data_IF_350547399087
#
_entry.id   IF_350547399087
#
_cell.length_a   1.000
_cell.length_b   1.000
_cell.length_c   1.000
_cell.angle_alpha   90.00
_cell.angle_beta   90.00
_cell.angle_gamma   90.00
#
_symmetry.space_group_name_H-M   'P 1'
#
loop_
_entity.id
_entity.type
_entity.pdbx_description
1 polymer ?
#
# COMPACT_ATOMS: atom_id res chain seq x y z
N UNK A 1 32.44 -4.05 36.86
CA UNK A 1 33.99 -3.19 36.17
C UNK A 1 32.79 -2.36 35.25
N UNK A 2 33.35 -1.30 34.72
CA UNK A 2 32.47 -0.14 33.99
C UNK A 2 32.41 -0.74 32.73
N UNK A 3 31.66 -0.71 31.77
CA UNK A 3 31.45 -1.27 29.96
C UNK A 3 31.91 0.05 29.31
N UNK A 4 32.89 0.22 28.80
CA UNK A 4 33.52 1.53 28.01
C UNK A 4 32.58 1.32 26.72
N UNK A 5 31.45 2.63 26.50
CA UNK A 5 30.85 3.00 25.29
C UNK A 5 31.75 3.45 24.18
N UNK A 6 32.37 2.84 23.42
CA UNK A 6 33.45 3.58 22.75
C UNK A 6 33.42 2.54 21.10
N UNK A 7 32.41 1.91 20.63
CA UNK A 7 32.56 1.07 19.16
C UNK A 7 31.73 1.62 18.29
N UNK A 8 31.71 3.58 17.82
CA UNK A 8 31.03 4.08 17.01
C UNK A 8 32.01 4.41 16.01
N UNK A 9 31.99 3.46 14.95
CA UNK A 9 32.85 3.53 13.54
C UNK A 9 32.04 4.70 12.79
N UNK A 10 32.62 6.03 12.74
CA UNK A 10 32.11 6.48 11.74
C UNK A 10 32.02 6.26 10.49
N UNK A 11 30.73 6.14 10.11
CA UNK A 11 30.89 5.56 8.52
C UNK A 11 30.88 6.70 7.50
N UNK A 12 31.81 6.76 6.79
CA UNK A 12 31.94 7.73 5.76
C UNK A 12 31.30 7.97 4.74
N UNK A 13 30.58 8.83 4.11
CA UNK A 13 30.36 8.59 2.99
C UNK A 13 31.02 9.04 1.69
N UNK A 14 30.47 7.99 0.75
CA UNK A 14 31.25 8.21 -0.89
C UNK A 14 31.46 9.35 -1.43
N UNK A 15 32.78 10.00 -2.22
CA UNK A 15 32.76 11.40 -2.57
C UNK A 15 31.81 11.58 -3.46
N UNK A 16 31.10 10.67 -4.34
CA UNK A 16 30.00 10.98 -4.95
C UNK A 16 28.33 10.96 -4.18
N UNK A 17 28.51 10.57 -2.83
CA UNK A 17 27.64 11.08 -1.92
C UNK A 17 27.61 12.40 -0.96
N UNK A 18 28.41 12.66 -1.16
CA UNK A 18 28.96 14.43 -0.68
C UNK A 18 29.33 15.00 -1.56
N UNK A 19 28.99 14.95 -3.02
CA UNK A 19 29.00 15.79 -4.23
C UNK A 19 27.84 16.14 -4.33
N UNK A 20 26.87 14.94 -4.48
CA UNK A 20 24.97 15.25 -3.84
C UNK A 20 24.85 15.94 -3.19
N UNK A 21 25.33 16.03 -1.84
CA UNK A 21 24.68 16.73 -0.94
C UNK A 21 25.27 18.39 -0.83
N UNK A 22 26.18 18.08 -1.53
CA UNK A 22 26.80 19.30 -1.78
C UNK A 22 25.65 20.59 -2.98
N UNK A 23 25.28 19.90 -3.44
CA UNK A 23 24.37 20.23 -4.71
C UNK A 23 22.82 20.26 -4.45
N UNK A 24 22.52 19.35 -3.47
CA UNK A 24 21.28 19.80 -2.36
C UNK A 24 21.46 21.32 -1.61
N UNK A 25 22.77 21.16 -1.04
CA UNK A 25 22.92 22.75 -0.08
C UNK A 25 22.69 23.64 -1.06
N UNK A 26 23.71 23.86 -2.14
CA UNK A 26 23.27 24.94 -3.04
C UNK A 26 22.06 24.98 -4.42
N UNK A 27 21.24 23.98 -4.07
CA UNK A 27 19.94 23.84 -4.56
C UNK A 27 18.74 24.86 -4.01
N UNK A 28 19.21 24.55 -2.46
CA UNK A 28 18.42 25.10 -1.34
C UNK A 28 18.83 26.15 -0.92
N UNK A 29 20.12 26.47 -0.91
CA UNK A 29 21.06 27.93 -0.36
C UNK A 29 20.39 29.50 -0.09
N UNK A 30 18.78 29.58 -0.48
CA UNK A 30 18.07 30.29 -0.23
C UNK A 30 17.01 30.10 0.14
N UNK A 31 16.93 28.85 1.07
CA UNK A 31 15.76 27.90 1.69
C UNK A 31 16.51 27.57 2.94
N UNK A 32 17.22 28.36 3.35
CA UNK A 32 18.22 28.03 4.54
C UNK A 32 17.14 27.27 5.91
N UNK A 33 15.90 27.92 5.85
CA UNK A 33 14.96 26.82 7.11
C UNK A 33 14.46 25.90 6.54
N UNK A 34 14.40 25.44 5.14
CA UNK A 34 14.06 24.21 5.16
C UNK A 34 14.72 22.87 5.58
N UNK A 35 13.61 21.98 5.94
CA UNK A 35 14.13 20.67 6.02
C UNK A 35 15.69 20.01 5.18
N UNK A 36 14.89 20.37 3.76
CA UNK A 36 15.98 19.74 2.88
C UNK A 36 17.11 20.05 2.68
N UNK A 37 17.51 21.56 2.99
CA UNK A 37 18.52 22.43 3.68
C UNK A 37 19.35 22.03 4.76
N UNK A 38 18.71 21.99 5.56
CA UNK A 38 18.97 21.83 7.01
C UNK A 38 19.39 20.46 7.56
N UNK A 39 18.59 19.43 7.04
CA UNK A 39 19.27 17.53 6.98
C UNK A 39 20.57 17.40 5.80
N UNK A 40 20.42 18.33 4.37
CA UNK A 40 21.66 17.62 3.86
C UNK A 40 23.14 18.51 4.69
N UNK A 41 22.92 20.05 4.88
CA UNK A 41 24.07 20.29 5.18
C UNK A 41 24.47 19.49 6.79
N UNK A 42 24.02 19.18 7.71
CA UNK A 42 24.29 18.46 8.35
C UNK A 42 24.82 17.28 8.20
N UNK A 43 24.71 16.57 7.54
CA UNK A 43 24.64 15.30 7.20
C UNK A 43 25.81 15.09 6.09
N UNK A 44 26.31 15.84 5.54
CA UNK A 44 27.96 16.68 5.11
C UNK A 44 29.09 17.13 5.76
N UNK A 45 28.00 17.57 6.76
CA UNK A 45 29.33 18.32 7.75
C UNK A 45 29.53 17.47 9.02
N UNK A 46 28.98 16.32 9.42
CA UNK A 46 28.86 14.68 9.73
C UNK A 46 29.97 13.78 9.36
N UNK A 47 29.71 13.85 8.03
CA UNK A 47 30.47 12.80 7.10
C UNK A 47 31.28 12.71 6.39
N UNK A 48 31.16 14.17 5.66
CA UNK A 48 32.07 14.26 4.49
C UNK A 48 33.24 15.52 4.64
N UNK A 49 33.30 16.13 6.34
CA UNK A 49 34.22 16.77 6.33
C UNK A 49 35.62 16.71 6.70
N UNK A 50 36.83 16.49 6.00
CA UNK A 50 38.16 15.87 6.53
C UNK A 50 38.55 16.54 8.15
N UNK A 51 38.95 15.14 8.80
CA UNK A 51 39.49 15.63 9.81
C UNK A 51 40.53 16.90 10.24
N UNK A 52 40.59 17.79 11.25
CA UNK A 52 41.99 18.98 10.46
C UNK A 52 43.28 18.06 10.68
N UNK A 53 43.98 18.46 10.03
CA UNK A 53 45.44 18.68 9.63
C UNK A 53 46.13 19.39 10.29
N UNK A 54 47.50 18.83 10.61
CA UNK A 54 48.30 19.39 11.78
C UNK A 54 49.24 20.89 11.20
N UNK A 55 49.21 21.84 11.54
CA UNK A 55 49.90 23.00 10.86
C UNK A 55 50.65 23.28 10.27
N UNK A 56 50.54 24.25 8.75
CA UNK A 56 51.63 24.49 8.32
C UNK A 56 52.87 24.80 8.62
N UNK A 57 54.12 24.50 7.89
CA UNK A 57 54.92 26.15 7.72
C UNK A 57 54.28 26.88 7.12
N UNK A 58 55.48 28.71 7.28
CA UNK A 58 54.98 29.74 6.89
C UNK A 58 55.75 30.21 5.52
N UNK A 59 55.76 31.35 4.49
CA UNK A 59 56.68 31.86 4.15
C UNK A 59 55.93 31.63 2.03
N UNK A 60 55.81 32.69 1.10
CA UNK A 60 55.98 34.09 1.73
C UNK A 60 54.79 34.78 0.79
N UNK A 61 54.97 35.55 0.33
CA UNK A 61 54.10 36.72 -0.62
C UNK A 61 55.40 37.35 -1.26
N UNK A 62 54.91 37.91 -2.65
CA UNK A 62 54.15 38.75 -2.67
C UNK A 62 53.24 39.06 -3.85
N UNK A 63 52.56 39.48 -4.35
CA UNK A 63 52.67 41.40 -4.77
C UNK A 63 51.01 41.93 -5.25
N UNK A 64 50.87 42.58 -5.44
CA UNK A 64 50.21 44.01 -5.64
C UNK A 64 49.77 44.82 -6.73
N UNK A 65 48.68 45.06 -7.46
CA UNK A 65 48.63 45.84 -8.40
C UNK A 65 47.23 46.82 -8.02
N UNK A 66 47.03 47.80 -8.66
CA UNK A 66 45.82 49.14 -8.36
C UNK A 66 44.37 49.10 -8.63
N UNK A 67 43.52 49.74 -8.18
CA UNK A 67 42.25 49.92 -8.97
C UNK A 67 42.31 51.74 -9.36
N UNK A 68 41.13 52.25 -9.34
CA UNK A 68 40.66 53.31 -10.51
C UNK A 68 40.16 52.61 -11.61
N UNK A 69 38.68 53.57 -12.58
CA UNK A 69 38.26 54.60 -11.85
C UNK A 69 36.27 54.86 -11.35
N UNK A 70 35.80 55.59 -11.18
CA UNK A 70 34.12 56.40 -11.16
C UNK A 70 34.23 56.79 -12.08
N UNK A 71 32.55 57.45 -12.80
CA UNK A 71 32.34 58.13 -13.75
C UNK A 71 31.24 58.70 -13.30
N UNK A 72 30.21 59.80 -14.39
CA UNK A 72 29.17 60.11 -13.83
C UNK A 72 28.12 60.45 -14.61
N UNK A 73 27.18 61.54 -14.51
CA UNK A 73 25.68 61.49 -14.96
C UNK A 73 26.09 63.41 -15.69
N UNK A 74 25.39 63.61 -16.31
CA UNK A 74 23.83 63.79 -16.43
C UNK A 74 23.09 64.43 -17.46
N UNK A 75 21.91 64.85 -17.74
CA UNK A 75 21.33 65.67 -18.55
C UNK A 75 20.36 65.10 -19.81
N UNK A 76 19.16 65.41 -20.05
CA UNK A 76 17.95 66.50 -19.50
C UNK A 76 16.64 66.78 -20.81
N UNK A 77 15.43 66.59 -20.07
CA UNK A 77 14.59 67.27 -21.01
C UNK A 77 13.18 66.91 -20.27
N UNK A 78 12.14 68.19 -20.00
CA UNK A 78 11.24 67.55 -19.73
C UNK A 78 9.91 68.73 -20.04
N UNK A 79 8.59 69.59 -19.83
CA UNK A 79 8.17 69.55 -18.30
C UNK A 79 6.61 69.05 -18.32
N UNK A 80 6.17 69.57 -17.25
CA UNK A 80 5.03 69.41 -16.59
C UNK A 80 4.19 67.95 -16.35
N UNK A 81 3.26 68.20 -15.59
CA UNK A 81 1.94 69.18 -15.10
C UNK A 81 1.72 68.65 -13.53
N UNK A 82 1.01 69.29 -13.04
CA UNK A 82 0.70 69.00 -11.30
C UNK A 82 -0.95 69.53 -10.73
N UNK A 83 -1.19 68.22 -10.08
CA UNK A 83 -1.69 68.57 -8.52
C UNK A 83 -3.41 68.81 -8.66
N UNK A 84 -4.18 68.59 -7.91
CA UNK A 84 -3.83 68.35 -6.18
C UNK A 84 -5.05 67.50 -5.54
N UNK A 85 -4.46 67.15 -4.28
CA UNK A 85 -5.16 66.11 -3.28
C UNK A 85 -6.65 67.09 -2.38
N UNK A 86 -7.25 66.39 -1.48
CA UNK A 86 -6.36 65.71 -0.37
C UNK A 86 -7.81 64.21 0.52
N UNK A 87 -6.71 63.88 1.55
CA UNK A 87 -7.90 63.52 3.02
C UNK A 87 -8.57 62.38 3.24
N UNK A 88 -8.07 61.81 4.41
CA UNK A 88 -8.54 61.03 5.31
C UNK A 88 -9.86 59.81 5.44
N UNK A 89 -9.37 58.90 6.57
CA UNK A 89 -10.29 57.67 6.73
C UNK A 89 -11.20 58.39 7.99
N UNK A 90 -12.27 57.36 7.94
CA UNK A 90 -11.95 56.49 9.47
C UNK A 90 -12.80 54.90 9.07
N UNK A 91 -12.72 54.47 9.98
CA UNK A 91 -13.46 53.05 10.50
C UNK A 91 -14.76 52.59 10.94
N UNK A 92 -15.31 51.70 10.08
CA UNK A 92 -16.48 51.31 10.99
C UNK A 92 -16.98 49.38 10.71
N UNK A 93 -17.46 48.63 11.66
CA UNK A 93 -17.86 47.30 11.19
C UNK A 93 -19.58 47.68 12.32
N UNK A 94 -20.18 46.53 12.47
CA UNK A 94 -20.82 46.03 11.48
C UNK A 94 -22.06 46.35 11.85
N UNK A 95 -23.27 45.87 10.95
CA UNK A 95 -24.49 46.00 10.93
C UNK A 95 -25.65 44.82 10.62
N UNK A 96 -26.75 44.09 11.28
CA UNK A 96 -27.94 43.81 10.87
C UNK A 96 -28.53 43.56 12.67
N UNK A 97 -29.98 43.32 12.67
CA UNK A 97 -30.51 43.29 11.52
C UNK A 97 -32.19 44.49 11.80
N UNK A 98 -33.20 44.04 10.96
CA UNK A 98 -34.28 44.52 11.29
C UNK A 98 -35.07 44.26 9.74
N UNK A 99 -36.53 43.10 10.23
CA UNK A 99 -37.70 42.72 9.39
C UNK A 99 -38.58 44.02 8.65
N UNK A 100 -39.01 43.34 7.77
CA UNK A 100 -40.16 43.51 7.41
C UNK A 100 -41.29 42.52 7.12
N UNK A 101 -43.16 42.46 7.26
CA UNK A 101 -43.85 42.01 7.54
C UNK A 101 -44.68 42.51 6.65
N UNK A 102 -46.07 41.59 5.65
CA UNK A 102 -46.19 40.28 5.78
C UNK A 102 -47.18 40.66 4.78
N UNK A 103 -47.43 39.20 3.84
CA UNK A 103 -48.78 38.68 3.31
C UNK A 103 -49.22 37.02 3.37
N UNK A 104 -50.46 36.68 3.22
CA UNK A 104 -50.80 35.45 3.12
C UNK A 104 -51.18 35.04 1.81
N UNK A 105 -51.39 33.23 1.57
CA UNK A 105 -52.23 32.43 1.22
C UNK A 105 -51.77 31.70 1.18
N UNK A 106 -52.20 30.15 1.91
CA UNK A 106 -52.23 28.81 1.74
C UNK A 106 -53.17 28.45 1.57
N UNK A 107 -53.50 26.94 0.53
CA UNK A 107 -53.83 26.12 1.38
C UNK A 107 -53.55 24.82 1.13
N UNK A 108 -53.69 23.65 2.10
CA UNK A 108 -52.92 22.31 2.34
C UNK A 108 -53.11 21.37 1.77
N UNK A 109 -52.62 20.15 1.31
CA UNK A 109 -52.99 19.14 1.47
C UNK A 109 -51.32 18.00 1.02
N UNK A 110 -50.78 17.52 1.75
CA UNK A 110 -50.60 16.31 2.57
C UNK A 110 -50.70 15.05 2.61
N UNK A 111 -49.63 14.19 2.31
CA UNK A 111 -49.46 12.84 2.31
C UNK A 111 -47.93 12.22 2.76
N UNK A 112 -47.97 11.62 3.85
CA UNK A 112 -47.15 10.61 4.25
C UNK A 112 -47.23 8.98 4.23
N UNK A 113 -46.25 8.84 3.50
CA UNK A 113 -46.50 7.04 4.47
C UNK A 113 -45.30 6.85 5.08
N UNK A 114 -45.75 5.79 6.55
CA UNK A 114 -45.10 5.04 6.92
C UNK A 114 -45.58 3.79 7.91
N UNK A 115 -44.65 2.69 8.47
CA UNK A 115 -45.43 1.67 7.94
C UNK A 115 -46.79 0.56 8.50
N UNK A 116 -47.30 -0.28 7.80
CA UNK A 116 -48.06 -1.26 8.61
C UNK A 116 -47.34 -1.84 8.85
N UNK A 117 -47.73 -2.60 10.04
CA UNK A 117 -47.31 -4.14 10.80
C UNK A 117 -48.58 -5.00 11.05
N UNK A 118 -49.05 -6.26 10.59
CA UNK A 118 -49.64 -7.20 11.32
C UNK A 118 -48.68 -8.52 11.23
N UNK A 119 -49.92 -9.45 12.67
CA UNK A 119 -48.96 -10.45 12.84
C UNK A 119 -49.91 -11.42 13.05
N UNK A 120 -49.35 -12.70 12.74
CA UNK A 120 -50.83 -13.42 12.86
C UNK A 120 -49.68 -14.72 13.19
N UNK A 121 -50.60 -15.13 14.08
CA UNK A 121 -49.41 -16.81 14.39
C UNK A 121 -50.85 -17.48 15.70
N UNK A 122 -50.59 -18.58 16.00
CA UNK A 122 -49.74 -19.64 15.65
C UNK A 122 -50.99 -20.87 15.02
N UNK A 123 -50.71 -22.25 15.05
CA UNK A 123 -49.91 -23.00 15.90
C UNK A 123 -49.99 -24.66 15.40
N UNK A 124 -49.09 -25.15 16.21
CA UNK A 124 -49.07 -27.01 16.31
C UNK A 124 -48.72 -27.32 14.89
N UNK A 125 -47.53 -27.97 14.54
CA UNK A 125 -47.61 -29.55 14.36
C UNK A 125 -46.31 -29.74 14.72
N UNK A 126 -45.77 -31.39 15.15
CA UNK A 126 -44.92 -31.84 15.07
C UNK A 126 -45.22 -33.31 14.84
N UNK A 127 -44.13 -33.80 13.58
CA UNK A 127 -44.34 -35.12 13.32
C UNK A 127 -42.92 -35.59 13.16
N UNK A 128 -42.75 -36.71 13.92
CA UNK A 128 -41.28 -37.50 13.51
C UNK A 128 -41.58 -38.76 13.36
N UNK A 129 -40.63 -39.51 12.00
CA UNK A 129 -40.66 -40.69 12.24
C UNK A 129 -39.81 -41.32 11.41
N UNK A 130 -38.57 -41.99 12.59
CA UNK A 130 -37.60 -42.49 12.39
C UNK A 130 -37.39 -44.44 11.55
N UNK A 131 -36.69 -44.69 11.08
CA UNK A 131 -36.02 -46.37 10.51
C UNK A 131 -35.95 -46.41 8.89
N UNK A 132 -34.57 -46.91 8.64
CA UNK A 132 -33.63 -47.55 9.17
C UNK A 132 -32.69 -47.85 8.34
N UNK A 133 -31.76 -48.05 8.79
CA UNK A 133 -30.56 -48.92 9.46
C UNK A 133 -30.22 -50.16 8.30
N UNK A 134 -29.01 -50.76 8.73
CA UNK A 134 -28.38 -51.60 7.66
C UNK A 134 -27.21 -50.86 6.66
N UNK A 135 -26.13 -51.15 6.52
CA UNK A 135 -24.46 -51.97 7.09
C UNK A 135 -24.98 -52.99 6.95
N UNK A 136 -24.43 -53.70 6.01
CA UNK A 136 -23.14 -54.49 6.08
C UNK A 136 -22.32 -54.61 4.72
N UNK A 137 -21.10 -55.63 4.71
CA UNK A 137 -19.55 -55.38 3.83
C UNK A 137 -18.92 -56.50 3.94
N UNK A 138 -18.98 -57.60 3.41
CA UNK A 138 -18.03 -58.44 3.09
C UNK A 138 -17.03 -58.67 1.70
N UNK A 139 -16.03 -59.69 1.83
CA UNK A 139 -14.43 -59.48 1.74
C UNK A 139 -14.46 -60.46 -0.15
N UNK A 140 -13.81 -60.14 -0.34
CA UNK A 140 -12.88 -60.79 -1.65
C UNK A 140 -13.51 -61.93 -2.52
N UNK A 141 -12.47 -62.45 -3.75
CA UNK A 141 -12.58 -63.43 -4.20
C UNK A 141 -13.03 -63.94 -5.77
N UNK A 142 -11.14 -64.21 -7.18
CA UNK A 142 -11.83 -64.61 -8.20
C UNK A 142 -11.39 -64.00 -9.08
N UNK A 143 -9.65 -64.20 -9.58
CA UNK A 143 -9.21 -65.06 -10.08
C UNK A 143 -9.54 -65.71 -11.63
N UNK A 144 -7.94 -65.91 -12.25
CA UNK A 144 -8.02 -66.32 -13.43
C UNK A 144 -7.39 -65.19 -14.66
N UNK A 145 -6.58 -65.23 -15.32
CA UNK A 145 -5.45 -66.37 -15.70
C UNK A 145 -4.07 -65.97 -15.88
N UNK A 146 -3.22 -66.84 -16.64
CA UNK A 146 -2.98 -68.01 -17.58
C UNK A 146 -1.63 -68.58 -17.31
N UNK A 147 -1.46 -69.94 -17.61
CA UNK A 147 -0.15 -70.61 -17.78
C UNK A 147 1.34 -70.11 -17.71
N UNK A 148 2.81 -70.77 -17.62
CA UNK A 148 2.51 -72.56 -17.09
C UNK A 148 3.87 -72.65 -17.54
N UNK A 149 4.37 -73.72 -16.24
CA UNK A 149 6.04 -73.97 -15.98
C UNK A 149 7.26 -74.88 -16.75
N UNK A 150 7.94 -74.59 -16.47
CA UNK A 150 9.32 -75.84 -16.47
C UNK A 150 10.17 -75.45 -16.27
N UNK A 151 10.89 -76.93 -15.37
CA UNK A 151 11.72 -76.96 -15.05
C UNK A 151 12.82 -77.44 -15.48
N UNK A 152 14.53 -77.91 -15.63
CA UNK A 152 15.58 -78.60 -15.88
C UNK A 152 17.00 -78.74 -15.05
N UNK A 153 17.46 -79.43 -14.64
CA UNK A 153 18.63 -79.80 -13.92
C UNK A 153 19.68 -80.10 -14.25
N UNK A 154 20.65 -79.70 -13.88
CA UNK A 154 22.45 -80.35 -13.79
C UNK A 154 23.18 -80.85 -14.66
N UNK A 155 24.01 -80.17 -15.07
CA UNK A 155 25.24 -81.10 -15.88
C UNK A 155 26.52 -80.88 -15.60
N UNK A 156 26.93 -81.42 -14.36
CA UNK A 156 28.74 -81.79 -14.09
C UNK A 156 29.88 -80.94 -15.14
N UNK A 157 31.19 -80.59 -14.55
CA UNK A 157 32.25 -81.04 -14.86
C UNK A 157 33.59 -80.21 -13.73
N UNK A 158 34.39 -81.13 -13.17
CA UNK A 158 35.39 -80.62 -12.81
C UNK A 158 36.98 -81.07 -13.95
N UNK A 159 38.49 -80.54 -13.76
CA UNK A 159 39.22 -79.86 -12.79
C UNK A 159 39.88 -79.20 -12.66
N UNK A 160 40.65 -78.48 -12.08
CA UNK A 160 41.58 -77.47 -12.01
C UNK A 160 42.66 -78.04 -12.42
N UNK A 161 43.98 -77.17 -12.82
CA UNK A 161 44.59 -77.09 -11.78
C UNK A 161 44.89 -75.35 -10.92
N UNK A 162 45.92 -75.61 -10.10
CA UNK A 162 46.47 -73.64 -9.64
C UNK A 162 47.37 -72.94 -10.02
N UNK A 163 47.55 -71.77 -9.87
CA UNK A 163 49.05 -71.34 -9.41
C UNK A 163 49.34 -70.02 -8.72
N UNK A 164 50.43 -70.17 -7.64
CA UNK A 164 50.34 -68.94 -6.52
C UNK A 164 50.62 -67.67 -6.87
N UNK A 165 50.38 -67.02 -6.40
CA UNK A 165 50.51 -66.12 -4.99
C UNK A 165 50.09 -64.85 -5.01
N UNK A 166 49.28 -64.59 -3.82
CA UNK A 166 49.78 -63.23 -2.81
C UNK A 166 50.57 -61.97 -3.47
N UNK A 167 49.26 -61.05 -3.08
CA UNK A 167 49.60 -59.69 -1.94
C UNK A 167 48.52 -58.51 -1.58
N UNK A 168 48.30 -58.13 -0.87
CA UNK A 168 47.89 -57.24 -0.36
C UNK A 168 46.47 -56.80 -0.71
N UNK A 169 45.69 -55.81 0.08
CA UNK A 169 45.53 -55.48 1.26
C UNK A 169 44.29 -54.66 2.30
N UNK A 170 44.05 -55.63 3.34
CA UNK A 170 43.23 -55.06 4.39
C UNK A 170 41.47 -53.75 3.53
N UNK A 171 40.83 -54.41 4.09
CA UNK A 171 39.73 -53.61 4.34
C UNK A 171 39.37 -52.44 4.85
N UNK A 172 38.77 -51.43 4.82
CA UNK A 172 39.03 -50.03 5.44
C UNK A 172 37.58 -49.53 5.85
N UNK A 173 36.25 -50.16 6.34
CA UNK A 173 35.16 -49.51 6.04
C UNK A 173 34.87 -48.88 7.64
N UNK A 174 35.88 -47.21 7.30
CA UNK A 174 35.85 -46.77 8.99
C UNK A 174 35.56 -45.19 8.63
N UNK A 175 35.74 -44.63 7.72
CA UNK A 175 35.30 -43.08 7.47
C UNK A 175 33.97 -42.61 7.24
N UNK A 176 33.56 -43.47 6.05
CA UNK A 176 31.57 -42.84 5.59
C UNK A 176 30.82 -43.02 6.76
N UNK A 177 30.49 -43.83 7.44
CA UNK A 177 30.05 -44.23 8.53
C UNK A 177 30.12 -43.32 9.50
N UNK A 178 30.74 -41.93 10.10
CA UNK A 178 31.02 -41.24 10.99
C UNK A 178 29.66 -40.02 10.09
N UNK A 179 30.05 -39.67 8.53
CA UNK A 179 29.52 -38.63 8.29
C UNK A 179 28.08 -39.11 7.82
N UNK A 180 27.74 -40.19 7.22
CA UNK A 180 26.67 -40.87 6.80
C UNK A 180 25.61 -40.74 8.01
N UNK A 181 25.97 -40.90 9.26
CA UNK A 181 25.24 -40.79 10.45
C UNK A 181 24.66 -39.62 10.74
N UNK A 182 25.99 -38.63 11.19
CA UNK A 182 25.68 -37.30 11.71
C UNK A 182 25.18 -36.77 10.45
N UNK A 183 24.93 -36.79 8.72
CA UNK A 183 24.04 -36.07 8.07
C UNK A 183 22.80 -37.06 8.40
N UNK A 184 22.48 -38.20 8.12
CA UNK A 184 21.23 -38.70 8.52
C UNK A 184 20.49 -38.34 10.14
N UNK A 185 21.23 -37.59 11.26
CA UNK A 185 20.84 -37.37 12.56
C UNK A 185 20.49 -35.76 12.06
N UNK A 186 21.26 -34.94 11.43
CA UNK A 186 21.14 -34.05 10.89
C UNK A 186 19.43 -33.73 10.21
N UNK A 187 18.83 -34.57 9.05
CA UNK A 187 18.13 -34.46 8.45
C UNK A 187 16.86 -35.27 9.10
N UNK A 188 16.94 -36.00 10.02
CA UNK A 188 15.85 -36.05 10.97
C UNK A 188 15.65 -35.24 12.28
N UNK A 189 16.67 -34.12 12.28
CA UNK A 189 16.46 -33.22 13.30
C UNK A 189 15.75 -32.20 12.36
N UNK A 190 15.75 -31.96 11.10
CA UNK A 190 15.12 -31.19 10.33
C UNK A 190 13.82 -30.72 11.17
N UNK A 191 12.61 -31.26 10.94
CA UNK A 191 11.44 -31.55 11.67
C UNK A 191 11.10 -30.80 12.94
N UNK A 192 12.22 -31.32 13.54
CA UNK A 192 11.78 -30.60 15.28
C UNK A 192 12.58 -29.23 14.91
N UNK A 193 13.98 -28.73 14.39
CA UNK A 193 14.16 -27.47 14.19
C UNK A 193 13.31 -27.19 13.34
N UNK A 194 12.67 -26.95 12.58
CA UNK A 194 11.65 -26.00 12.04
C UNK A 194 10.32 -26.10 12.92
N UNK A 195 9.93 -26.89 13.56
CA UNK A 195 8.83 -27.00 14.41
C UNK A 195 9.30 -26.34 15.83
N UNK A 196 10.37 -25.54 16.26
CA UNK A 196 10.83 -25.08 17.21
C UNK A 196 10.93 -23.63 16.74
N UNK A 197 11.39 -23.38 15.72
CA UNK A 197 11.49 -21.94 14.71
C UNK A 197 10.49 -21.64 14.21
N UNK A 198 9.37 -22.34 13.79
CA UNK A 198 7.79 -21.95 14.06
C UNK A 198 7.59 -22.03 15.34
N UNK A 199 7.55 -22.39 16.31
CA UNK A 199 7.31 -22.32 17.59
C UNK A 199 7.59 -20.87 18.17
N UNK A 200 8.78 -20.18 17.98
CA UNK A 200 9.58 -19.42 18.12
C UNK A 200 9.13 -18.29 17.49
N UNK A 201 8.59 -18.36 16.67
CA UNK A 201 8.26 -16.66 15.88
C UNK A 201 6.67 -16.70 15.81
N UNK A 202 6.13 -17.89 16.30
CA UNK A 202 5.23 -17.53 17.07
C UNK A 202 4.85 -17.06 18.17
N UNK A 203 5.53 -17.35 19.23
CA UNK A 203 5.97 -16.33 20.20
C UNK A 203 6.58 -15.02 20.08
N UNK A 204 7.08 -14.95 19.22
CA UNK A 204 7.63 -13.73 19.01
C UNK A 204 6.72 -12.61 18.75
N UNK A 205 5.62 -13.20 17.51
CA UNK A 205 4.57 -12.40 17.09
C UNK A 205 3.41 -12.32 17.98
N UNK A 206 3.09 -13.42 19.02
CA UNK A 206 2.25 -13.02 20.08
C UNK A 206 2.45 -12.01 20.99
N UNK A 207 3.82 -12.39 21.19
CA UNK A 207 4.44 -11.12 21.96
C UNK A 207 4.63 -9.58 21.48
N UNK A 208 5.31 -9.54 20.50
CA UNK A 208 5.00 -8.28 19.47
C UNK A 208 3.53 -7.65 19.51
N UNK A 209 2.66 -8.45 19.08
CA UNK A 209 1.39 -8.39 18.80
C UNK A 209 0.49 -7.38 19.96
N UNK A 210 1.32 -8.22 21.15
CA UNK A 210 0.55 -8.10 23.03
C UNK A 210 1.27 -6.52 23.58
N UNK A 211 2.49 -6.64 23.05
CA UNK A 211 3.30 -5.20 23.70
C UNK A 211 3.11 -3.95 22.26
N UNK A 212 2.27 -3.88 21.48
CA UNK A 212 1.32 -3.38 20.79
C UNK A 212 2.81 -3.40 19.39
N UNK A 213 3.81 -3.64 19.68
CA UNK A 213 4.70 -3.17 18.68
C UNK A 213 4.71 -4.07 17.51
N UNK A 214 3.40 -4.02 17.02
CA UNK A 214 2.82 -4.20 15.93
C UNK A 214 3.95 -3.61 14.92
N UNK A 215 4.74 -3.93 13.89
CA UNK A 215 5.61 -3.18 12.98
C UNK A 215 4.70 -2.07 12.03
N UNK A 216 5.28 -0.93 12.15
CA UNK A 216 4.58 0.22 11.11
C UNK A 216 4.72 -0.14 9.48
N UNK A 217 3.49 0.24 9.06
CA UNK A 217 3.41 0.13 7.81
C UNK A 217 2.61 -1.61 7.47
N UNK A 218 2.89 -2.26 8.15
CA UNK A 218 2.04 -3.72 7.69
C UNK A 218 0.68 -3.96 7.83
N UNK A 219 -0.03 -2.71 8.36
CA UNK A 219 -1.13 -2.66 8.87
C UNK A 219 -2.42 -1.85 7.46
N UNK A 220 -1.44 -1.04 6.26
CA UNK A 220 -1.53 -0.48 5.31
C UNK A 220 -2.19 -1.90 4.08
N UNK A 221 -0.90 -2.38 4.13
CA UNK A 221 -0.44 -3.67 2.88
C UNK A 221 -1.39 -4.51 3.11
N UNK A 222 -1.98 -5.09 4.38
CA UNK A 222 -2.55 -5.80 4.80
C UNK A 222 -4.13 -5.80 4.18
N UNK A 223 -4.41 -4.48 4.12
CA UNK A 223 -6.15 -3.69 3.88
C UNK A 223 -5.77 -3.81 1.62
N UNK A 224 -4.93 -3.21 1.85
CA UNK A 224 -4.75 -3.82 0.33
C UNK A 224 -4.59 -5.09 -0.41
N UNK A 225 -3.74 -5.90 0.33
CA UNK A 225 -4.50 -7.65 -0.17
C UNK A 225 -5.13 -8.34 0.02
N UNK A 226 -5.95 -7.70 1.41
CA UNK A 226 -7.42 -8.33 1.08
C UNK A 226 -8.45 -7.78 0.51
N UNK A 227 -8.07 -6.45 0.09
CA UNK A 227 -8.98 -5.77 -1.09
C UNK A 227 -8.59 -6.72 -2.65
N UNK A 228 -7.42 -6.88 -3.07
CA UNK A 228 -6.71 -7.25 -4.08
C UNK A 228 -7.26 -8.50 -4.42
N UNK A 229 -7.42 -9.03 -2.98
CA UNK A 229 -8.21 -11.07 -2.94
C UNK A 229 -9.42 -10.81 -3.36
N UNK A 230 -10.23 -9.74 -2.87
CA UNK A 230 -11.52 -10.55 -2.96
C UNK A 230 -11.87 -9.53 -4.09
N UNK A 231 -11.34 -8.56 -4.68
CA UNK A 231 -11.52 -8.20 -5.84
C UNK A 231 -11.59 -8.94 -6.82
N UNK A 232 -10.13 -9.85 -7.15
CA UNK A 232 -10.12 -11.00 -8.02
C UNK A 232 -11.04 -12.33 -7.55
N UNK A 233 -11.61 -12.55 -6.48
CA UNK A 233 -12.39 -13.61 -6.27
C UNK A 233 -13.83 -13.36 -6.65
N UNK A 234 -14.39 -12.21 -6.45
CA UNK A 234 -15.37 -11.78 -5.84
C UNK A 234 -16.06 -10.94 -7.57
N UNK A 235 -15.57 -10.36 -8.31
CA UNK A 235 -15.90 -9.81 -9.87
C UNK A 235 -15.89 -11.00 -10.75
N UNK A 236 -16.88 -10.54 -11.54
CA UNK A 236 -16.11 -11.31 -12.90
C UNK A 236 -15.37 -11.28 -13.98
N UNK A 237 -14.72 -12.31 -14.99
CA UNK A 237 -13.44 -12.41 -15.14
C UNK A 237 -12.95 -11.14 -16.26
N UNK A 238 -14.39 -10.29 -16.70
CA UNK A 238 -14.32 -9.46 -17.35
C UNK A 238 -14.04 -8.02 -17.00
N UNK A 239 -13.89 -8.05 -16.01
CA UNK A 239 -13.60 -6.33 -14.72
C UNK A 239 -11.92 -6.56 -14.81
N UNK A 240 -11.52 -5.73 -15.58
CA UNK A 240 -9.80 -5.80 -15.12
C UNK A 240 -9.61 -4.74 -14.08
N UNK A 241 -8.71 -5.34 -13.62
CA UNK A 241 -8.04 -5.16 -12.13
C UNK A 241 -6.54 -4.39 -12.21
N UNK A 242 -6.44 -3.08 -11.95
CA UNK A 242 -5.32 -2.61 -11.59
C UNK A 242 -5.13 -2.09 -10.60
N UNK A 243 -3.46 -2.18 -10.20
CA UNK A 243 -2.97 -1.33 -8.62
C UNK A 243 -1.95 -0.28 -8.77
N UNK A 244 -1.54 -0.09 -7.91
CA UNK A 244 -0.68 1.30 -7.63
C UNK A 244 0.01 2.34 -9.35
N UNK A 245 -1.43 2.44 -10.01
CA UNK A 245 -1.21 3.46 -10.89
C UNK A 245 -0.42 4.32 -10.66
N UNK A 246 0.89 4.78 -11.15
CA UNK A 246 1.07 5.90 -11.23
C UNK A 246 0.83 7.01 -12.10
N UNK A 247 0.45 7.59 -11.69
CA UNK A 247 -0.46 9.05 -12.85
C UNK A 247 -0.32 10.57 -12.65
N UNK A 248 -0.60 11.19 -13.63
CA UNK A 248 -0.55 12.65 -13.15
C UNK A 248 -2.00 12.96 -13.39
N UNK A 249 -2.21 14.16 -13.07
CA UNK A 249 -3.27 14.92 -13.15
C UNK A 249 -3.20 15.84 -14.44
N UNK A 250 -3.83 16.65 -14.66
CA UNK A 250 -3.83 17.68 -15.78
C UNK A 250 -3.15 19.27 -15.42
N UNK A 251 -2.37 19.09 -13.89
CA UNK A 251 -1.61 20.22 -13.61
C UNK A 251 0.15 19.47 -13.48
N UNK A 252 0.16 18.14 -13.86
CA UNK A 252 0.93 17.49 -13.63
C UNK A 252 1.74 17.15 -12.20
N UNK A 253 0.66 17.55 -11.13
CA UNK A 253 1.08 17.06 -9.63
C UNK A 253 0.70 15.35 -9.96
N UNK A 254 1.73 14.63 -9.33
CA UNK A 254 1.86 13.22 -9.03
C UNK A 254 1.13 12.71 -8.62
N UNK A 255 0.12 11.61 -8.81
CA UNK A 255 -0.87 10.57 -7.69
C UNK A 255 -0.60 9.07 -8.00
N UNK A 256 -1.23 8.22 -7.18
CA UNK A 256 -1.24 6.65 -7.00
C UNK A 256 -2.21 6.10 -6.93
N UNK A 257 -2.96 5.52 -7.43
CA UNK A 257 -3.93 5.00 -7.44
C UNK A 257 -4.11 3.77 -6.92
N UNK A 258 -4.42 3.45 -5.63
CA UNK A 258 -4.38 2.20 -4.77
C UNK A 258 -4.92 0.58 -5.66
N UNK A 259 -6.03 1.11 -6.02
CA UNK A 259 -6.92 0.16 -6.94
C UNK A 259 -7.69 0.64 -8.05
N UNK A 260 -7.64 0.44 -9.35
CA UNK A 260 -8.91 0.74 -10.32
C UNK A 260 -9.09 -0.32 -10.93
N UNK A 261 -10.49 -0.90 -11.26
CA UNK A 261 -11.69 -1.67 -11.85
C UNK A 261 -12.30 -1.47 -13.28
N UNK A 262 -11.80 -1.90 -13.97
CA UNK A 262 -12.56 -1.23 -15.62
C UNK A 262 -13.62 -1.96 -15.55
N UNK A 263 -14.45 -1.97 -15.86
CA UNK A 263 -15.61 -2.83 -16.23
C UNK A 263 -16.80 -2.19 -17.42
N UNK A 264 -17.74 -2.98 -18.04
CA UNK A 264 -18.47 -2.30 -18.86
C UNK A 264 -19.87 -1.26 -18.67
N UNK A 265 -19.80 -1.66 -17.14
CA UNK A 265 -20.62 -0.54 -16.20
C UNK A 265 -19.78 0.48 -15.81
N UNK A 266 -18.73 0.77 -16.44
CA UNK A 266 -17.63 2.38 -15.47
C UNK A 266 -16.69 2.06 -15.07
N UNK A 267 -15.86 2.89 -14.39
CA UNK A 267 -14.43 2.85 -13.97
C UNK A 267 -14.83 3.10 -12.38
N UNK A 268 -13.94 2.57 -10.96
CA UNK A 268 -14.14 2.58 -10.06
C UNK A 268 -12.73 2.79 -9.38
N UNK A 269 -12.86 3.88 -9.08
CA UNK A 269 -11.43 4.36 -8.51
C UNK A 269 -11.33 4.25 -7.44
N UNK A 270 -10.73 3.40 -6.57
CA UNK A 270 -10.58 2.76 -5.34
C UNK A 270 -9.50 3.50 -4.35
N UNK A 271 -9.91 3.79 -3.35
CA UNK A 271 -8.56 4.54 -2.36
C UNK A 271 -8.81 3.89 -0.78
N UNK A 272 -8.15 3.11 -0.90
CA UNK A 272 -7.54 2.62 0.29
C UNK A 272 -7.45 2.83 2.15
N UNK A 273 -8.30 2.79 3.12
CA UNK A 273 -8.25 3.64 4.01
C UNK A 273 -7.88 2.65 5.43
N UNK A 274 -6.81 2.75 5.92
CA UNK A 274 -6.07 1.96 6.91
C UNK A 274 -6.45 2.90 8.26
N UNK A 275 -6.84 3.86 8.58
CA UNK A 275 -6.99 4.42 9.82
C UNK A 275 -7.86 3.77 10.84
N UNK A 276 -7.34 3.56 12.09
CA UNK A 276 -8.06 3.07 13.49
C UNK A 276 -9.43 3.74 14.15
N UNK A 277 -9.96 3.37 14.56
CA UNK A 277 -10.89 3.70 15.86
C UNK A 277 -12.14 4.03 15.14
N UNK A 278 -12.61 5.31 15.65
CA UNK A 278 -13.99 5.62 15.33
C UNK A 278 -13.57 6.42 14.74
N UNK A 279 -14.55 6.72 13.66
CA UNK A 279 -14.35 7.54 12.38
C UNK A 279 -16.04 8.67 12.17
N UNK A 280 -16.01 9.74 12.30
CA UNK A 280 -17.22 9.92 11.75
C UNK A 280 -16.81 11.38 10.73
N UNK A 281 -18.33 11.87 9.52
CA UNK A 281 -18.02 13.10 8.95
C UNK A 281 -19.16 13.09 7.82
N UNK A 282 -19.24 14.26 7.17
CA UNK A 282 -20.12 14.00 5.49
C UNK A 282 -19.00 14.17 4.89
N UNK A 283 -19.87 14.05 3.26
CA UNK A 283 -19.03 13.82 2.08
C UNK A 283 -19.10 15.51 1.83
N UNK A 284 -19.92 16.71 2.65
CA UNK A 284 -19.42 17.94 2.46
C UNK A 284 -18.35 18.39 3.51
N UNK A 285 -17.76 17.65 4.26
CA UNK A 285 -16.99 18.35 5.26
C UNK A 285 -15.69 18.17 4.59
N UNK A 286 -14.18 19.10 4.83
CA UNK A 286 -12.97 19.02 4.71
C UNK A 286 -12.26 18.38 4.87
N UNK A 287 -12.48 18.05 6.34
CA UNK A 287 -12.17 16.86 7.29
C UNK A 287 -13.30 16.13 8.20
N UNK A 288 -13.00 15.20 8.37
CA UNK A 288 -13.49 13.87 9.16
C UNK A 288 -13.09 13.82 10.29
N UNK A 289 -13.14 13.62 11.63
CA UNK A 289 -12.77 13.41 12.83
C UNK A 289 -12.57 12.00 13.08
N UNK A 290 -11.35 11.43 13.52
CA UNK A 290 -11.03 10.17 13.99
C UNK A 290 -10.88 10.38 15.57
N UNK A 291 -10.96 9.32 16.20
CA UNK A 291 -11.11 9.06 17.93
C UNK A 291 -10.25 7.59 17.74
N UNK A 292 -8.92 7.69 18.32
CA UNK A 292 -8.34 6.49 18.58
C UNK A 292 -7.76 6.37 20.12
N UNK A 293 -7.39 5.60 21.13
CA UNK A 293 -6.94 5.58 22.19
C UNK A 293 -7.53 6.98 23.20
N UNK A 294 -9.00 7.07 23.04
CA UNK A 294 -9.36 8.69 23.59
C UNK A 294 -8.87 9.99 22.86
N UNK A 295 -7.98 9.81 21.76
CA UNK A 295 -7.39 11.33 21.55
C UNK A 295 -8.02 11.46 20.12
N UNK A 296 -9.13 12.71 19.90
CA UNK A 296 -9.01 13.02 18.89
C UNK A 296 -8.12 13.76 17.95
N UNK A 297 -8.57 13.15 16.29
CA UNK A 297 -7.24 13.77 15.45
C UNK A 297 -8.68 14.33 14.22
N UNK A 298 -8.16 15.42 13.72
CA UNK A 298 -8.50 15.43 12.10
C UNK A 298 -8.50 14.73 11.43
N UNK A 299 -8.96 14.21 10.21
CA UNK A 299 -8.92 13.09 9.22
C UNK A 299 -8.61 14.02 7.66
N UNK A 300 -8.11 14.50 6.86
CA UNK A 300 -8.71 15.15 5.52
C UNK A 300 -9.55 14.39 4.75
N UNK A 301 -10.77 14.47 4.32
CA UNK A 301 -11.86 13.83 3.71
C UNK A 301 -11.38 12.91 2.89
N UNK A 302 -11.34 11.61 2.78
CA UNK A 302 -11.27 10.46 1.76
C UNK A 302 -11.80 10.83 0.80
N UNK A 303 -12.55 11.05 0.71
CA UNK A 303 -13.45 11.57 -0.84
C UNK A 303 -12.97 12.87 -1.24
N UNK A 304 -12.34 13.48 -1.11
CA UNK A 304 -11.23 14.66 -1.32
C UNK A 304 -10.06 14.65 -2.01
N UNK A 305 -9.11 13.12 -1.09
CA UNK A 305 -8.40 12.49 -1.64
C UNK A 305 -8.15 12.03 -2.64
N UNK A 306 -9.29 11.14 -2.67
CA UNK A 306 -9.70 10.29 -4.43
C UNK A 306 -10.24 10.71 -5.17
N UNK A 307 -10.75 12.64 -5.14
CA UNK A 307 -11.00 13.18 -6.21
C UNK A 307 -10.30 13.48 -7.31
N UNK A 308 -8.92 13.81 -6.74
CA UNK A 308 -7.32 14.11 -7.49
C UNK A 308 -7.04 12.71 -8.00
N UNK A 309 -7.45 11.19 -7.64
CA UNK A 309 -6.89 10.36 -8.33
C UNK A 309 -8.48 10.06 -9.13
N UNK A 310 -9.38 10.39 -9.32
CA UNK A 310 -10.28 10.38 -10.40
C UNK A 310 -10.15 11.32 -11.43
N UNK A 311 -9.59 12.49 -11.16
CA UNK A 311 -9.36 13.36 -12.25
C UNK A 311 -7.71 12.84 -13.27
N UNK A 312 -6.69 12.57 -12.33
CA UNK A 312 -5.69 11.66 -13.22
C UNK A 312 -6.24 10.91 -14.25
N UNK A 313 -7.00 9.69 -13.05
CA UNK A 313 -7.86 9.05 -14.31
C UNK A 313 -8.29 9.32 -15.59
N UNK A 314 -9.29 10.63 -15.34
CA UNK A 314 -10.33 11.56 -16.00
C UNK A 314 -8.98 11.59 -17.39
N UNK A 315 -8.08 12.65 -16.99
CA UNK A 315 -7.09 12.77 -17.90
C UNK A 315 -6.37 12.39 -18.52
N UNK A 316 -5.91 10.65 -17.68
CA UNK A 316 -5.12 9.90 -18.38
C UNK A 316 -6.15 8.95 -19.54
N UNK A 317 -7.38 9.11 -19.29
CA UNK A 317 -8.36 8.12 -20.60
C UNK A 317 -8.81 9.25 -21.45
N UNK A 318 -8.41 10.58 -21.15
CA UNK A 318 -9.18 11.59 -22.23
C UNK A 318 -10.41 11.51 -22.34
N UNK A 319 -11.14 11.43 -21.20
CA UNK A 319 -12.97 11.37 -21.36
C UNK A 319 -13.52 12.71 -20.82
N UNK A 320 -14.19 13.30 -21.53
CA UNK A 320 -14.97 14.63 -21.02
C UNK A 320 -15.55 14.57 -19.80
N UNK A 321 -15.93 15.90 -19.29
CA UNK A 321 -16.27 15.93 -18.23
C UNK A 321 -18.02 15.43 -17.91
N UNK A 322 -18.85 15.31 -18.95
CA UNK A 322 -19.80 14.72 -19.14
C UNK A 322 -19.85 12.80 -19.25
N UNK A 323 -18.72 12.37 -20.18
CA UNK A 323 -19.00 10.98 -19.73
C UNK A 323 -18.54 11.01 -18.30
N UNK A 324 -17.25 11.59 -17.70
CA UNK A 324 -17.01 11.17 -16.66
C UNK A 324 -17.67 11.01 -15.02
N UNK A 325 -19.05 12.14 -14.92
CA UNK A 325 -19.91 12.03 -14.41
C UNK A 325 -21.11 10.84 -14.24
N UNK A 326 -21.17 9.76 -15.39
CA UNK A 326 -21.65 8.65 -15.39
C UNK A 326 -20.65 7.76 -15.87
N UNK A 327 -19.62 7.52 -15.71
CA UNK A 327 -18.58 6.69 -16.15
C UNK A 327 -17.48 6.54 -15.26
N UNK A 328 -17.44 7.69 -14.05
CA UNK A 328 -16.04 7.28 -13.21
C UNK A 328 -16.62 7.60 -11.71
N UNK A 329 -16.43 6.85 -10.99
CA UNK A 329 -17.09 6.23 -9.80
C UNK A 329 -16.03 6.38 -8.73
N UNK A 330 -15.93 7.39 -7.72
CA UNK A 330 -14.70 7.22 -6.65
C UNK A 330 -15.10 6.17 -5.81
N UNK A 331 -14.61 5.33 -4.71
CA UNK A 331 -14.92 4.71 -3.81
C UNK A 331 -13.77 4.69 -2.90
N UNK A 332 -13.74 4.81 -1.27
CA UNK A 332 -13.32 4.27 -0.39
C UNK A 332 -13.76 3.41 0.15
N UNK A 333 -12.44 2.28 0.89
CA UNK A 333 -12.23 1.46 0.99
C UNK A 333 -11.64 1.10 2.60
N UNK A 334 -12.42 1.29 3.49
CA UNK A 334 -12.20 0.57 5.03
C UNK A 334 -12.04 -0.13 5.60
N UNK A 335 -10.73 -0.29 6.09
CA UNK A 335 -10.48 -1.84 6.73
C UNK A 335 -11.23 -1.78 8.22
N UNK A 336 -12.07 -2.76 8.59
CA UNK A 336 -12.78 -3.20 9.86
C UNK A 336 -11.88 -2.65 11.30
N UNK A 337 -10.79 -2.08 11.39
CA UNK A 337 -10.92 -1.56 12.51
C UNK A 337 -10.56 0.01 12.30
N UNK A 338 -11.54 0.52 11.46
CA UNK A 338 -11.97 1.79 11.54
C UNK A 338 -13.84 1.08 12.12
N UNK A 339 -14.25 2.21 12.54
CA UNK A 339 -15.52 1.68 13.05
C UNK A 339 -15.78 3.66 12.69
N UNK A 340 -17.50 3.27 11.63
CA UNK A 340 -18.41 4.81 11.56
C UNK A 340 -19.29 4.86 12.51
N UNK A 341 -19.21 6.04 13.33
CA UNK A 341 -19.95 6.21 14.19
C UNK A 341 -21.01 7.59 13.56
N UNK A 342 -20.92 8.05 12.20
CA UNK A 342 -22.13 8.56 11.26
C UNK A 342 -22.23 7.83 9.97
N UNK A 343 -23.15 8.15 9.50
CA UNK A 343 -23.79 7.55 8.49
C UNK A 343 -22.72 8.15 7.11
N UNK A 344 -22.32 7.02 6.44
CA UNK A 344 -21.30 7.13 5.54
C UNK A 344 -22.11 7.60 4.03
N UNK A 345 -21.55 8.22 3.12
CA UNK A 345 -21.96 8.30 1.97
C UNK A 345 -22.06 7.12 1.42
N UNK A 346 -22.67 6.30 -0.03
CA UNK A 346 -22.97 5.30 -0.67
C UNK A 346 -21.76 4.99 -1.07
N UNK A 347 -20.89 5.32 -1.57
CA UNK A 347 -19.86 4.58 -2.11
C UNK A 347 -18.33 5.24 -0.76
N UNK A 348 -18.77 4.96 0.44
CA UNK A 348 -17.37 5.43 1.49
C UNK A 348 -18.27 3.55 2.37
N UNK A 349 -17.39 2.73 1.80
CA UNK A 349 -17.74 1.27 2.71
C UNK A 349 -16.72 0.66 3.23
N UNK A 350 -17.07 -0.75 3.94
CA UNK A 350 -15.25 -1.60 4.06
C UNK A 350 -15.05 -2.44 3.15
N UNK A 351 -13.82 -2.89 3.01
CA UNK A 351 -12.71 -3.26 2.30
C UNK A 351 -13.93 -4.69 1.31
N UNK A 352 -14.05 -5.14 2.43
CA UNK A 352 -15.43 -6.71 1.86
C UNK A 352 -17.19 -6.39 1.25
N UNK A 353 -17.33 -5.32 1.64
CA UNK A 353 -18.39 -4.19 0.80
C UNK A 353 -18.18 -3.96 -0.81
N UNK A 354 -17.12 -3.27 -1.06
CA UNK A 354 -15.93 -2.89 -2.46
C UNK A 354 -16.83 -3.69 -3.62
N UNK A 355 -16.72 -4.74 -3.46
CA UNK A 355 -17.08 -6.07 -4.75
C UNK A 355 -18.29 -6.36 -4.74
N UNK A 356 -19.47 -5.79 -3.94
CA UNK A 356 -20.93 -5.71 -3.78
C UNK A 356 -21.44 -4.25 -4.19
N UNK A 357 -20.60 -3.20 -3.58
CA UNK A 357 -20.64 -1.79 -4.18
C UNK A 357 -20.49 -1.81 -5.91
N UNK A 358 -19.31 -2.24 -6.30
CA UNK A 358 -19.18 -2.10 -7.97
C UNK A 358 -20.27 -3.16 -8.76
N UNK A 359 -20.95 -4.15 -8.09
CA UNK A 359 -21.89 -5.09 -8.35
C UNK A 359 -23.34 -4.31 -8.50
N UNK A 360 -24.01 -3.19 -7.77
CA UNK A 360 -24.49 -2.36 -7.88
C UNK A 360 -25.07 -1.71 -9.42
N UNK A 361 -23.96 -1.58 -9.80
CA UNK A 361 -23.59 -0.62 -11.09
C UNK A 361 -24.01 -2.05 -12.18
N UNK A 362 -25.20 -1.94 -12.90
CA UNK A 362 -25.61 -3.12 -13.80
C UNK A 362 -25.98 -2.60 -15.23
N UNK A 363 -25.93 -1.50 -15.36
CA UNK A 363 -26.32 -0.88 -17.06
C UNK A 363 -24.64 -0.50 -17.58
N UNK A 364 -24.71 -1.39 -18.43
CA UNK A 364 -23.16 -0.86 -19.32
C UNK A 364 -23.45 0.58 -19.95
N UNK A 365 -22.05 1.29 -19.31
CA UNK A 365 -22.07 2.56 -19.74
C UNK A 365 -21.22 3.20 -20.13
N UNK A 366 -20.00 2.02 -21.05
CA UNK A 366 -19.11 1.63 -22.03
C UNK A 366 -19.25 0.90 -23.08
N UNK A 367 -18.97 1.38 -24.48
CA UNK A 367 -18.80 0.24 -25.46
C UNK A 367 -17.74 -0.70 -25.68
N UNK A 368 -17.62 -1.09 -25.89
CA UNK A 368 -16.46 -2.56 -26.45
C UNK A 368 -14.81 -1.97 -27.12
N UNK A 369 -15.39 -0.93 -27.82
CA UNK A 369 -14.18 -0.02 -28.45
C UNK A 369 -13.33 0.57 -27.06
N UNK A 370 -14.55 1.32 -26.32
CA UNK A 370 -14.17 1.91 -25.08
C UNK A 370 -12.98 1.20 -24.23
N UNK A 371 -13.83 0.17 -23.73
CA UNK A 371 -13.21 -0.72 -22.82
C UNK A 371 -12.10 -1.11 -23.50
N UNK A 372 -11.77 -1.55 -24.73
CA UNK A 372 -10.79 -1.83 -25.17
C UNK A 372 -9.49 -1.24 -25.21
N UNK A 373 -9.82 0.21 -24.99
CA UNK A 373 -8.88 1.38 -25.67
C UNK A 373 -8.26 1.87 -24.20
N UNK A 374 -9.32 1.64 -23.10
CA UNK A 374 -9.02 2.30 -21.85
C UNK A 374 -8.56 1.10 -21.19
N UNK A 375 -8.48 -0.16 -21.47
CA UNK A 375 -7.58 -1.32 -20.74
C UNK A 375 -6.11 -1.49 -21.79
N UNK A 376 -5.97 -0.97 -23.03
CA UNK A 376 -4.35 -0.75 -23.24
C UNK A 376 -4.05 0.36 -22.64
N UNK A 377 -4.51 1.81 -22.28
CA UNK A 377 -3.63 2.46 -21.58
C UNK A 377 -3.55 2.45 -20.33
N UNK A 378 -4.31 1.93 -19.25
CA UNK A 378 -4.22 1.44 -18.21
C UNK A 378 -3.12 -0.04 -17.96
N UNK A 379 -2.95 -0.36 -19.09
CA UNK A 379 -1.98 -1.36 -18.91
C UNK A 379 -0.98 -1.03 -18.73
N UNK A 380 -0.25 -0.09 -20.03
CA UNK A 380 0.80 1.10 -20.24
C UNK A 380 1.04 1.85 -19.18
N UNK A 381 -0.22 2.64 -18.37
CA UNK A 381 0.23 2.99 -16.81
C UNK A 381 0.32 2.09 -16.22
N UNK A 382 0.48 0.68 -16.14
CA UNK A 382 0.83 -0.06 -15.12
C UNK A 382 2.09 -1.06 -15.24
N UNK A 383 2.67 -0.57 -16.04
CA UNK A 383 4.24 -1.25 -16.67
C UNK A 383 5.40 0.23 -16.32
N UNK A 384 5.21 1.18 -15.95
CA UNK A 384 5.71 2.01 -15.20
C UNK A 384 5.89 2.37 -13.87
#
# INVERSE_FOLDING_TARGET
MLLSPLLYAQQRLSEGACILLLQQIDRFSQQKQSSNYRNAKREYDLYCQPVAQPPKPQVAAPVAKAPVPTAPAPQAQGPEAAKPNPAAQPTAQPIQPQTAKDLDTAPQTAAQPKPATDAAAPTHAKAETTTGVAADNPSEAGQTADATPHPEEAAQALPAPALTAAAASTDTPAANLSADALLMRILTSIPLIAANLVALLLLVFLITSWFGLNLPGFKGVFAEYKLNRLLRWRLPAQYQHFRKLKLFTSKDEPVVVDHLVLSPCGIFVILVKSDRGRIWGSDTQANWVRQYFGRKSQLMNPLHQNFKNTEAVRNLLQMSAYDATEQLHSVVAFNRVARFESAMPVNVCYVDGVAAFIKSFTQPCLTDEQLQRFAAVLKQASTG
#
